data_IF_716321020147
#
_entry.id   IF_716321020147
#
_cell.length_a   1.000
_cell.length_b   1.000
_cell.length_c   1.000
_cell.angle_alpha   90.00
_cell.angle_beta   90.00
_cell.angle_gamma   90.00
#
_symmetry.space_group_name_H-M   'P 1'
#
loop_
_entity.id
_entity.type
_entity.pdbx_description
1 polymer ?
#
# COMPACT_ATOMS: atom_id res chain seq x y z
N UNK A 1 -17.19 -45.30 4.57
CA UNK A 1 -17.86 -44.26 4.63
C UNK A 1 -17.14 -42.99 5.20
N UNK A 2 -17.18 -43.03 6.35
CA UNK A 2 -16.47 -42.11 7.25
C UNK A 2 -15.12 -41.59 7.17
N UNK A 3 -14.25 -42.65 7.01
CA UNK A 3 -13.00 -42.05 5.82
C UNK A 3 -13.03 -41.09 4.71
N UNK A 4 -14.25 -41.03 4.20
CA UNK A 4 -13.87 -40.34 3.08
C UNK A 4 -14.54 -38.79 3.56
N UNK A 5 -15.35 -38.62 4.42
CA UNK A 5 -15.23 -37.67 5.19
C UNK A 5 -14.71 -36.63 6.05
N UNK A 6 -13.41 -37.77 6.36
CA UNK A 6 -12.22 -37.14 7.47
C UNK A 6 -11.40 -36.56 6.28
N UNK A 7 -11.26 -37.52 4.80
CA UNK A 7 -10.37 -36.63 3.98
C UNK A 7 -10.86 -35.31 3.09
N UNK A 8 -12.38 -35.15 3.36
CA UNK A 8 -12.58 -33.89 2.47
C UNK A 8 -12.65 -32.59 3.80
N UNK A 9 -12.75 -33.14 4.97
CA UNK A 9 -12.68 -32.12 6.40
C UNK A 9 -11.02 -32.28 6.04
N UNK A 10 -10.58 -32.84 5.67
CA UNK A 10 -8.91 -32.44 6.11
C UNK A 10 -7.96 -31.20 4.71
N UNK A 11 -8.74 -31.89 3.42
CA UNK A 11 -8.89 -31.27 2.30
C UNK A 11 -9.72 -30.01 2.23
N UNK A 12 -10.41 -29.19 2.70
CA UNK A 12 -10.82 -27.88 3.08
C UNK A 12 -9.80 -27.31 3.91
N UNK A 13 -9.60 -27.35 5.06
CA UNK A 13 -8.80 -27.18 5.92
C UNK A 13 -7.49 -26.41 5.70
N UNK A 14 -6.95 -27.59 4.80
CA UNK A 14 -5.64 -26.69 4.10
C UNK A 14 -6.14 -25.65 3.10
N UNK A 15 -7.18 -25.77 2.53
CA UNK A 15 -7.39 -24.58 1.41
C UNK A 15 -7.77 -23.15 1.93
N UNK A 16 -7.99 -23.50 3.69
CA UNK A 16 -8.46 -22.40 4.53
C UNK A 16 -7.32 -21.71 4.77
N UNK A 17 -6.42 -22.37 4.95
CA UNK A 17 -5.36 -21.97 6.49
C UNK A 17 -4.03 -21.95 5.77
N UNK A 18 -3.72 -21.52 4.08
CA UNK A 18 -2.52 -20.94 3.17
C UNK A 18 -3.09 -19.66 2.71
N UNK A 19 -4.23 -18.92 3.31
CA UNK A 19 -4.22 -17.14 3.12
C UNK A 19 -3.32 -16.74 4.14
N UNK A 20 -1.97 -16.57 3.46
CA UNK A 20 -1.17 -16.20 4.40
C UNK A 20 -1.62 -14.38 4.22
N UNK A 21 -1.96 -13.99 5.57
CA UNK A 21 -2.16 -11.85 5.60
C UNK A 21 -1.34 -11.39 4.33
N UNK A 22 -2.10 -10.88 3.87
CA UNK A 22 -1.31 -9.85 3.02
C UNK A 22 -0.95 -8.95 3.40
N UNK A 23 0.60 -8.99 2.86
CA UNK A 23 1.76 -8.09 3.44
C UNK A 23 1.49 -6.80 3.69
N UNK A 24 0.15 -5.81 2.89
CA UNK A 24 -0.47 -4.86 3.27
C UNK A 24 -1.14 -4.73 4.61
N UNK A 25 -1.91 -5.64 4.51
CA UNK A 25 -2.87 -5.99 5.69
C UNK A 25 -2.06 -5.63 7.11
N UNK A 26 -1.35 -6.89 6.57
CA UNK A 26 0.06 -6.93 8.12
C UNK A 26 0.67 -5.39 8.60
N UNK A 27 0.87 -4.63 7.40
CA UNK A 27 1.82 -3.18 7.64
C UNK A 27 0.68 -2.45 8.12
N UNK A 28 -0.50 -2.27 7.67
CA UNK A 28 -1.78 -1.13 8.66
C UNK A 28 -2.08 -1.61 10.20
N UNK A 29 -2.21 -2.80 10.28
CA UNK A 29 -2.09 -3.47 11.74
C UNK A 29 -0.83 -2.61 12.37
N UNK A 30 -0.04 -3.03 11.94
CA UNK A 30 1.01 -2.36 12.35
C UNK A 30 1.05 -1.13 12.92
N UNK A 31 0.04 0.08 12.18
CA UNK A 31 0.18 1.40 12.22
C UNK A 31 -0.30 1.47 13.70
N UNK A 32 -1.52 0.14 14.50
CA UNK A 32 -2.16 0.97 15.49
C UNK A 32 -3.87 0.94 14.86
N UNK A 33 -4.34 1.18 16.07
CA UNK A 33 -5.53 1.70 16.02
C UNK A 33 -5.89 2.93 16.19
N UNK A 34 -7.00 3.72 15.83
CA UNK A 34 -7.75 4.85 15.67
C UNK A 34 -6.94 5.62 16.76
N UNK A 35 -6.49 6.71 17.38
CA UNK A 35 -6.02 7.48 18.65
C UNK A 35 -6.85 8.35 19.26
N UNK A 36 -7.46 8.15 20.29
CA UNK A 36 -8.78 9.42 20.76
C UNK A 36 -8.43 10.87 19.78
N UNK A 37 -9.57 11.35 20.48
CA UNK A 37 -9.51 12.48 18.86
C UNK A 37 -9.02 13.83 18.92
N UNK A 38 -8.31 13.65 20.24
CA UNK A 38 -7.69 14.86 21.11
C UNK A 38 -5.93 14.80 20.81
N UNK A 39 -5.47 13.54 20.47
CA UNK A 39 -3.65 13.50 19.76
C UNK A 39 -3.87 13.26 18.19
N UNK A 40 -3.91 14.41 18.16
CA UNK A 40 -3.73 15.26 16.49
C UNK A 40 -2.24 14.61 16.72
N UNK A 41 -0.76 14.47 17.67
CA UNK A 41 0.05 13.84 16.97
C UNK A 41 0.39 12.37 16.44
N UNK A 42 -0.79 11.90 17.59
CA UNK A 42 -1.11 10.19 17.36
C UNK A 42 -1.58 9.78 16.21
N UNK A 43 -2.57 10.52 15.83
CA UNK A 43 -3.18 10.80 14.16
C UNK A 43 -2.49 10.96 13.07
N UNK A 44 -1.48 11.80 13.27
CA UNK A 44 -0.70 12.46 11.95
C UNK A 44 0.13 11.57 11.99
N UNK A 45 1.24 10.17 12.88
CA UNK A 45 2.22 9.38 12.61
C UNK A 45 1.09 8.03 12.25
N UNK A 46 0.24 7.95 12.69
CA UNK A 46 -1.08 7.04 12.28
C UNK A 46 -1.07 6.68 10.70
N UNK A 47 -1.54 8.32 10.62
CA UNK A 47 -1.98 8.58 8.98
C UNK A 47 -0.75 8.66 8.39
N UNK A 48 0.41 8.61 8.50
CA UNK A 48 1.75 8.67 7.84
C UNK A 48 2.20 7.41 7.58
N UNK A 49 1.97 6.70 8.66
CA UNK A 49 2.39 5.19 8.45
C UNK A 49 1.82 3.96 7.64
N UNK A 50 0.15 4.70 7.48
CA UNK A 50 -0.71 3.98 6.90
C UNK A 50 -0.19 4.35 5.27
N UNK A 51 0.08 5.60 4.90
CA UNK A 51 0.62 5.99 3.86
C UNK A 51 1.95 5.01 3.08
N UNK A 52 2.92 5.33 4.49
CA UNK A 52 4.01 4.32 3.99
C UNK A 52 3.93 2.97 3.46
N UNK A 53 3.07 2.41 3.80
CA UNK A 53 2.52 1.04 4.23
C UNK A 53 1.72 0.77 2.58
N UNK A 54 0.78 1.58 1.72
CA UNK A 54 0.31 2.02 0.59
C UNK A 54 1.55 2.00 -0.65
N UNK A 55 1.89 3.01 -0.27
CA UNK A 55 3.40 3.09 -1.07
C UNK A 55 4.10 2.19 -1.09
N UNK A 56 4.37 1.05 -0.31
CA UNK A 56 5.61 -0.08 -0.11
C UNK A 56 4.71 -1.14 -1.01
N UNK A 57 3.19 -1.62 -0.78
CA UNK A 57 2.17 -2.14 -2.14
C UNK A 57 2.51 -2.02 -3.21
N UNK A 58 2.49 -0.86 -3.15
CA UNK A 58 1.52 -0.14 -4.40
C UNK A 58 2.98 -0.61 -5.48
N UNK A 59 4.49 -0.44 -4.82
CA UNK A 59 6.19 -0.17 -5.52
C UNK A 59 5.71 -1.72 -5.79
N UNK A 60 5.46 -2.84 -4.56
CA UNK A 60 5.79 -4.40 -4.73
C UNK A 60 4.78 -4.89 -5.14
N UNK A 61 3.80 -4.72 -5.88
CA UNK A 61 2.61 -4.12 -7.23
C UNK A 61 3.20 -4.80 -8.35
N UNK A 62 3.89 -2.82 -8.50
CA UNK A 62 4.68 -2.23 -9.45
C UNK A 62 5.82 -3.50 -9.93
N UNK A 63 6.87 -4.02 -9.39
CA UNK A 63 7.93 -5.02 -9.44
C UNK A 63 7.86 -6.48 -9.61
N UNK A 64 6.13 -6.87 -9.37
CA UNK A 64 5.33 -8.13 -9.36
C UNK A 64 4.99 -7.85 -11.17
N UNK A 65 4.18 -6.69 -11.67
CA UNK A 65 3.53 -6.88 -12.39
C UNK A 65 4.31 -6.01 -13.72
N UNK A 66 5.71 -6.06 -13.65
CA UNK A 66 6.64 -4.95 -14.39
C UNK A 66 6.37 -5.64 -15.78
N UNK A 67 6.24 -6.44 -16.24
CA UNK A 67 6.18 -7.25 -17.67
C UNK A 67 4.48 -6.79 -18.20
N UNK A 68 3.81 -6.89 -17.40
CA UNK A 68 1.76 -6.42 -17.64
C UNK A 68 1.36 -5.34 -17.29
N UNK A 69 1.25 -4.72 -18.54
CA UNK A 69 0.45 -3.70 -18.84
C UNK A 69 -0.55 -3.69 -17.95
N UNK A 70 -1.76 -4.26 -18.37
CA UNK A 70 -3.11 -4.51 -17.37
C UNK A 70 -2.80 -4.33 -16.15
N UNK A 71 -1.92 -5.49 -15.54
CA UNK A 71 -1.65 -5.69 -14.08
C UNK A 71 -0.46 -4.19 -13.31
N UNK A 72 0.00 -3.45 -14.19
CA UNK A 72 0.33 -2.03 -13.28
C UNK A 72 -0.91 -1.23 -13.63
N UNK A 73 -1.63 -0.69 -14.33
CA UNK A 73 -2.40 -0.18 -14.46
C UNK A 73 -3.65 -0.80 -12.72
N UNK A 74 -3.85 -1.77 -12.79
CA UNK A 74 -4.38 -2.60 -11.74
C UNK A 74 -3.50 -1.83 -10.20
N UNK A 75 -1.83 -2.17 -9.98
CA UNK A 75 -1.45 -1.81 -9.08
C UNK A 75 -1.63 -0.32 -8.48
N UNK A 76 -1.92 1.23 -9.61
CA UNK A 76 -2.14 2.03 -9.01
C UNK A 76 -3.32 2.27 -8.94
N UNK A 77 -4.20 1.72 -9.37
CA UNK A 77 -5.85 1.97 -9.33
C UNK A 77 -5.87 1.48 -7.61
N UNK A 78 -5.44 0.62 -7.55
CA UNK A 78 -5.65 -0.37 -6.25
C UNK A 78 -4.77 0.35 -5.25
N UNK A 79 -3.89 1.30 -5.44
CA UNK A 79 -3.55 2.05 -4.49
C UNK A 79 -4.16 3.08 -4.40
N UNK A 80 -4.88 3.80 -4.94
CA UNK A 80 -5.44 4.83 -5.26
C UNK A 80 -6.96 4.76 -4.56
N UNK A 81 -7.45 3.40 -4.64
CA UNK A 81 -9.10 2.88 -3.92
C UNK A 81 -8.18 2.50 -2.56
N UNK A 82 -7.18 2.41 -2.08
CA UNK A 82 -7.25 2.44 -0.81
C UNK A 82 -6.91 4.00 -0.05
N UNK A 83 -6.15 4.53 -1.00
CA UNK A 83 -6.34 6.21 -0.44
C UNK A 83 -7.61 7.04 -0.28
N UNK A 84 -8.26 6.51 -1.03
CA UNK A 84 -10.01 7.10 -1.21
C UNK A 84 -10.44 6.97 -0.16
N UNK A 85 -10.85 5.60 -0.14
CA UNK A 85 -11.27 4.81 1.17
C UNK A 85 -10.86 5.41 2.41
N UNK A 86 -10.18 5.84 2.90
CA UNK A 86 -9.57 6.42 4.23
C UNK A 86 -10.13 7.77 4.08
N UNK A 87 -10.06 8.35 2.97
CA UNK A 87 -10.61 9.71 2.98
C UNK A 87 -11.77 10.37 3.43
N UNK A 88 -12.72 9.28 2.96
CA UNK A 88 -14.07 9.66 3.51
C UNK A 88 -14.40 10.46 2.08
N UNK A 89 -15.01 11.12 2.80
CA UNK A 89 -15.95 12.95 1.77
C UNK A 89 -14.43 14.05 2.07
N UNK A 90 -13.48 13.77 2.75
CA UNK A 90 -12.36 14.88 2.22
C UNK A 90 -11.96 15.55 1.57
N UNK A 91 -12.39 16.51 0.78
CA UNK A 91 -11.87 17.08 -0.67
C UNK A 91 -10.46 17.48 -0.55
N UNK A 92 -9.67 17.78 0.01
CA UNK A 92 -8.15 17.64 0.32
C UNK A 92 -7.28 16.42 0.18
N UNK A 93 -8.17 15.75 0.89
CA UNK A 93 -7.21 14.21 1.17
C UNK A 93 -7.78 13.35 -0.08
N UNK A 94 -8.41 14.03 -0.79
CA UNK A 94 -8.88 12.64 -2.02
C UNK A 94 -7.95 13.63 -3.20
N UNK A 95 -7.86 14.95 -3.36
CA UNK A 95 -7.30 15.32 -4.33
C UNK A 95 -5.58 14.60 -4.04
N UNK A 96 -5.17 15.02 -2.68
CA UNK A 96 -3.93 14.76 -2.68
C UNK A 96 -3.92 13.16 -2.88
N UNK A 97 -4.77 12.15 -2.59
CA UNK A 97 -4.45 10.83 -2.92
C UNK A 97 -4.35 10.38 -4.51
N UNK A 98 -5.49 11.41 -5.51
CA UNK A 98 -5.36 11.96 -7.14
C UNK A 98 -3.86 12.37 -7.31
N UNK A 99 -3.44 13.22 -6.43
CA UNK A 99 -1.94 13.57 -6.75
C UNK A 99 -1.00 12.61 -6.69
N UNK A 100 -0.83 11.68 -5.86
CA UNK A 100 0.28 10.64 -5.71
C UNK A 100 -0.35 9.35 -6.51
N UNK A 101 -1.60 9.10 -6.27
CA UNK A 101 -1.91 7.43 -7.15
C UNK A 101 -2.37 7.49 -7.96
N UNK A 102 -2.09 8.41 -9.15
CA UNK A 102 -2.86 8.77 -10.44
C UNK A 102 -1.78 8.15 -11.44
N UNK A 103 -1.66 7.14 -11.91
CA UNK A 103 -0.68 6.54 -13.11
C UNK A 103 -0.24 7.72 -13.68
N UNK A 104 1.43 8.17 -13.50
CA UNK A 104 1.90 8.68 -14.32
C UNK A 104 1.70 8.55 -15.95
N UNK A 105 1.82 9.61 -16.71
CA UNK A 105 1.22 9.69 -18.30
C UNK A 105 2.40 9.11 -18.88
N UNK A 106 4.00 9.06 -18.42
CA UNK A 106 4.94 8.80 -19.23
C UNK A 106 5.35 7.55 -18.22
N UNK A 107 6.21 7.04 -18.56
CA UNK A 107 6.69 5.73 -18.11
C UNK A 107 8.26 6.17 -17.37
N UNK A 108 7.87 6.91 -15.99
CA UNK A 108 8.80 7.71 -15.30
C UNK A 108 9.56 6.16 -14.30
N UNK A 109 10.99 6.05 -14.76
CA UNK A 109 11.62 5.17 -14.11
C UNK A 109 11.95 5.85 -12.46
N UNK A 110 11.12 4.64 -11.30
CA UNK A 110 11.38 4.98 -9.98
C UNK A 110 12.72 4.84 -9.71
N UNK A 111 13.83 5.75 -10.08
CA UNK A 111 15.32 6.01 -9.59
C UNK A 111 15.21 6.33 -7.74
N UNK A 112 15.33 5.12 -6.86
CA UNK A 112 15.63 5.41 -5.26
C UNK A 112 17.22 6.02 -5.16
N UNK A 113 16.54 7.57 -4.72
CA UNK A 113 17.85 7.84 -4.69
C UNK A 113 17.93 8.05 -2.76
N UNK A 114 19.31 7.87 -2.28
CA UNK A 114 19.60 7.82 -1.16
C UNK A 114 18.75 7.93 -0.01
N UNK A 115 18.53 6.41 1.03
CA UNK A 115 17.79 7.30 2.32
C UNK A 115 18.68 8.27 2.95
N UNK A 116 17.76 8.90 2.76
CA UNK A 116 18.48 10.36 4.03
C UNK A 116 17.99 10.40 5.30
N UNK A 117 18.71 10.40 6.40
CA UNK A 117 18.45 10.24 7.84
C UNK A 117 18.32 11.55 8.41
N UNK A 118 16.47 12.13 8.16
CA UNK A 118 16.53 13.39 9.17
C UNK A 118 17.36 13.22 10.63
N UNK A 119 17.39 14.26 11.33
CA UNK A 119 17.96 14.16 12.95
C UNK A 119 17.24 13.11 13.63
N UNK A 120 16.00 12.95 13.09
CA UNK A 120 15.09 12.49 14.24
C UNK A 120 14.50 10.74 14.04
N UNK A 121 15.62 10.41 13.20
CA UNK A 121 15.59 9.08 12.92
C UNK A 121 14.32 8.69 11.89
N UNK A 122 13.47 9.70 10.89
CA UNK A 122 12.62 9.56 10.32
C UNK A 122 13.19 9.37 8.92
N UNK A 123 12.81 8.27 8.16
CA UNK A 123 13.31 8.38 7.20
C UNK A 123 12.53 8.84 5.80
N UNK A 124 12.82 10.05 5.47
CA UNK A 124 11.76 10.96 4.20
C UNK A 124 12.89 10.05 2.90
N UNK A 125 11.57 9.78 2.10
CA UNK A 125 11.75 9.07 0.65
C UNK A 125 11.42 10.40 -0.32
N UNK A 126 12.28 11.34 -0.18
CA UNK A 126 12.31 12.29 -0.89
C UNK A 126 11.67 12.17 -2.54
N UNK A 127 10.97 11.93 -3.36
CA UNK A 127 10.64 11.26 -4.62
C UNK A 127 10.75 12.51 -5.36
N UNK A 128 12.07 12.77 -6.66
CA UNK A 128 12.45 13.91 -7.11
C UNK A 128 11.41 13.46 -8.62
N UNK A 129 10.54 13.88 -8.38
CA UNK A 129 10.17 13.24 -10.55
C UNK A 129 10.92 14.24 -11.24
N UNK A 130 11.58 13.51 -11.98
CA UNK A 130 12.03 14.25 -13.13
C UNK A 130 11.63 14.18 -14.35
N UNK A 131 11.07 14.84 -15.52
CA UNK A 131 10.50 13.86 -16.68
C UNK A 131 12.05 13.65 -17.92
N UNK A 132 11.34 12.63 -18.41
CA UNK A 132 12.44 11.89 -19.22
C UNK A 132 12.17 12.40 -20.48
N UNK A 133 13.62 13.36 -20.85
CA UNK A 133 13.99 14.09 -22.16
C UNK A 133 14.93 13.33 -22.75
N UNK A 134 13.96 12.76 -23.55
CA UNK A 134 14.31 12.07 -24.77
C UNK A 134 14.07 12.33 -25.74
#
# INVERSE_FOLDING_TARGET
MAIYFICIAAGLLQSVVAWSIPQFDLCIEACGEDPQEDDYIAFEKMELCRDVCNYEERNRCLERQKKNKAGLRKCWRDALNRCIVRCGDNERCLQTCHALYTRPATSVQVKHLNKSRLPNGIVRSILVLYPDTR
#
